data_IF_843199948239
#
_entry.id   IF_843199948239
#
_cell.length_a   1.000
_cell.length_b   1.000
_cell.length_c   1.000
_cell.angle_alpha   90.00
_cell.angle_beta   90.00
_cell.angle_gamma   90.00
#
_symmetry.space_group_name_H-M   'P 1'
#
loop_
_entity.id
_entity.type
_entity.pdbx_description
1 polymer ?
#
# COMPACT_ATOMS: atom_id res chain seq x y z
N UNK A 1 -17.62 -37.98 -59.74
CA UNK A 1 -18.74 -37.11 -59.14
C UNK A 1 -18.84 -37.88 -57.79
N UNK A 2 -18.35 -36.59 -56.76
CA UNK A 2 -18.23 -36.75 -55.39
C UNK A 2 -17.35 -35.61 -54.88
N UNK A 3 -17.71 -34.74 -54.45
CA UNK A 3 -17.12 -33.74 -53.82
C UNK A 3 -17.37 -34.04 -52.57
N UNK A 4 -16.37 -33.54 -51.42
CA UNK A 4 -16.56 -33.10 -50.06
C UNK A 4 -16.62 -32.32 -49.53
N UNK A 5 -17.91 -32.38 -48.85
CA UNK A 5 -18.57 -31.40 -47.74
C UNK A 5 -17.53 -30.33 -47.45
N UNK A 6 -17.77 -29.60 -47.37
CA UNK A 6 -16.57 -28.60 -46.33
C UNK A 6 -17.34 -28.10 -45.16
N UNK A 7 -17.37 -28.04 -44.20
CA UNK A 7 -17.79 -28.29 -42.75
C UNK A 7 -17.38 -26.71 -42.41
N UNK A 8 -18.19 -25.98 -42.58
CA UNK A 8 -17.40 -24.53 -42.52
C UNK A 8 -18.74 -23.68 -40.94
N UNK A 9 -18.49 -24.12 -40.09
CA UNK A 9 -19.35 -24.09 -38.96
C UNK A 9 -18.09 -22.60 -38.08
N UNK A 10 -19.33 -21.34 -37.72
CA UNK A 10 -18.73 -20.35 -37.62
C UNK A 10 -18.09 -20.20 -35.87
N UNK A 11 -17.38 -20.30 -35.67
CA UNK A 11 -16.33 -19.81 -34.22
C UNK A 11 -17.50 -18.85 -33.33
N UNK A 12 -18.20 -19.88 -32.27
CA UNK A 12 -19.29 -18.99 -31.58
C UNK A 12 -17.95 -17.87 -30.42
N UNK A 13 -18.27 -16.60 -30.78
CA UNK A 13 -17.02 -15.39 -29.68
C UNK A 13 -17.87 -15.75 -28.62
N UNK A 14 -16.75 -16.58 -27.93
CA UNK A 14 -17.43 -16.44 -26.33
C UNK A 14 -17.27 -14.61 -25.83
N UNK A 15 -18.31 -14.62 -25.06
CA UNK A 15 -18.72 -12.95 -24.60
C UNK A 15 -18.16 -13.29 -23.33
N UNK A 16 -16.85 -12.45 -23.00
CA UNK A 16 -16.26 -12.01 -22.58
C UNK A 16 -16.58 -11.49 -20.79
N UNK A 17 -16.74 -12.32 -20.14
CA UNK A 17 -17.08 -12.00 -18.74
C UNK A 17 -16.92 -10.85 -18.10
N UNK A 18 -17.49 -9.35 -18.14
CA UNK A 18 -17.24 -8.63 -17.76
C UNK A 18 -16.24 -8.65 -16.66
N UNK A 19 -15.40 -8.01 -16.29
CA UNK A 19 -14.82 -7.48 -15.31
C UNK A 19 -15.81 -6.95 -13.79
N UNK A 20 -15.91 -7.91 -12.40
CA UNK A 20 -16.72 -6.70 -11.75
C UNK A 20 -16.03 -5.52 -10.96
N UNK A 21 -14.63 -5.29 -10.95
CA UNK A 21 -13.84 -4.34 -10.83
C UNK A 21 -14.22 -2.96 -12.16
N UNK A 22 -15.18 -2.46 -11.88
CA UNK A 22 -14.92 -1.26 -12.62
C UNK A 22 -14.73 0.33 -12.31
N UNK A 23 -13.89 -0.45 -11.54
CA UNK A 23 -12.81 1.61 -10.87
C UNK A 23 -11.63 1.58 -10.34
N UNK A 24 -10.80 0.90 -10.78
CA UNK A 24 -9.43 0.78 -11.30
C UNK A 24 -8.62 1.65 -11.74
N UNK A 25 -9.41 1.57 -13.45
CA UNK A 25 -8.86 1.81 -14.24
C UNK A 25 -8.81 3.76 -14.48
N UNK A 26 -10.27 3.73 -14.12
CA UNK A 26 -10.92 5.12 -13.84
C UNK A 26 -10.01 6.09 -12.81
N UNK A 27 -9.57 5.42 -11.95
CA UNK A 27 -9.02 6.31 -10.50
C UNK A 27 -7.71 6.47 -10.88
N UNK A 28 -6.79 5.52 -11.58
CA UNK A 28 -5.22 5.96 -12.31
C UNK A 28 -5.49 6.50 -13.10
N UNK A 29 -6.42 6.51 -14.46
CA UNK A 29 -6.08 7.74 -15.23
C UNK A 29 -6.71 9.23 -14.61
N UNK A 30 -7.38 9.13 -13.78
CA UNK A 30 -7.85 10.66 -12.72
C UNK A 30 -6.13 11.06 -12.48
N UNK A 31 -5.84 10.53 -11.32
CA UNK A 31 -4.23 10.58 -10.73
C UNK A 31 -3.28 11.32 -11.59
N UNK A 32 -3.16 10.72 -13.13
CA UNK A 32 -2.14 11.33 -13.83
C UNK A 32 -2.54 12.45 -14.33
N UNK A 33 -4.18 12.94 -14.30
CA UNK A 33 -4.67 14.38 -14.85
C UNK A 33 -4.50 15.45 -13.60
N UNK A 34 -4.65 14.77 -12.44
CA UNK A 34 -4.62 16.31 -11.17
C UNK A 34 -3.33 16.61 -11.41
N UNK A 35 -3.29 17.81 -11.23
CA UNK A 35 -2.26 19.24 -10.98
C UNK A 35 -1.44 18.46 -9.77
N UNK A 36 0.01 18.93 -9.63
CA UNK A 36 0.65 18.25 -8.84
C UNK A 36 0.41 18.75 -6.96
N UNK A 37 0.19 18.53 -6.72
CA UNK A 37 -0.48 19.01 -5.43
C UNK A 37 1.00 19.64 -4.45
N UNK A 38 0.66 20.60 -3.57
CA UNK A 38 1.23 22.08 -3.07
C UNK A 38 2.53 21.11 -2.71
N UNK A 39 3.70 21.95 -2.42
CA UNK A 39 4.93 21.62 -1.55
C UNK A 39 4.05 21.25 0.14
N UNK A 40 4.82 19.92 0.45
CA UNK A 40 4.24 19.04 1.84
C UNK A 40 5.02 20.64 2.75
N UNK A 41 3.98 20.82 3.57
CA UNK A 41 3.92 21.93 4.56
C UNK A 41 4.80 21.88 5.45
N UNK A 42 5.92 22.34 5.98
CA UNK A 42 7.62 22.30 6.46
C UNK A 42 7.18 21.46 7.48
N UNK A 43 6.07 21.80 8.66
CA UNK A 43 5.99 21.35 9.98
C UNK A 43 6.05 19.53 9.72
N UNK A 44 4.87 19.42 8.39
CA UNK A 44 4.93 17.94 8.06
C UNK A 44 6.17 17.02 7.58
N UNK A 45 6.88 17.97 6.96
CA UNK A 45 8.19 17.94 6.33
C UNK A 45 9.37 17.21 7.21
N UNK A 46 9.36 18.33 8.66
CA UNK A 46 10.05 17.94 9.78
C UNK A 46 9.30 17.43 10.45
N UNK A 47 8.07 16.47 10.37
CA UNK A 47 7.95 15.30 11.28
C UNK A 47 8.29 14.64 10.91
N UNK A 48 7.98 14.13 9.20
CA UNK A 48 8.36 12.99 8.48
C UNK A 48 9.97 12.71 8.40
N UNK A 49 10.83 13.70 8.43
CA UNK A 49 12.19 13.52 8.78
C UNK A 49 12.54 13.34 9.77
N UNK A 50 11.82 13.55 11.00
CA UNK A 50 12.21 13.43 12.53
C UNK A 50 11.92 12.15 12.76
N UNK A 51 10.92 11.09 12.24
CA UNK A 51 10.06 9.77 12.71
C UNK A 51 10.87 8.72 11.55
N UNK A 52 10.89 9.30 10.36
CA UNK A 52 10.57 8.15 9.37
C UNK A 52 12.31 7.89 8.79
N UNK A 53 12.86 9.38 8.73
CA UNK A 53 14.64 9.45 8.36
C UNK A 53 15.25 8.16 9.27
N UNK A 54 15.32 8.71 10.43
CA UNK A 54 16.36 7.60 11.12
C UNK A 54 15.84 6.36 11.02
N UNK A 55 14.81 5.76 10.78
CA UNK A 55 14.11 4.33 10.17
C UNK A 55 14.63 3.72 9.17
N UNK A 56 14.60 4.71 8.05
CA UNK A 56 15.26 4.23 6.89
C UNK A 56 17.41 3.87 7.26
N UNK A 57 17.54 4.82 7.78
CA UNK A 57 19.12 4.83 8.31
C UNK A 57 19.35 3.56 8.97
N UNK A 58 18.29 2.63 9.80
CA UNK A 58 18.67 1.66 10.71
C UNK A 58 18.74 0.40 9.76
N UNK A 59 17.86 0.62 8.54
CA UNK A 59 18.10 -0.64 7.00
C UNK A 59 19.14 -0.77 6.04
N UNK A 60 20.28 0.44 6.39
CA UNK A 60 21.34 0.48 5.59
C UNK A 60 22.05 -0.99 6.16
N UNK A 61 22.38 -1.44 7.17
CA UNK A 61 23.01 -2.14 7.31
C UNK A 61 22.42 -3.56 6.49
N UNK A 62 21.38 -3.75 6.84
CA UNK A 62 20.44 -5.23 5.80
C UNK A 62 20.76 -4.55 4.29
N UNK A 63 20.34 -3.45 4.24
CA UNK A 63 20.47 -3.09 2.54
C UNK A 63 21.77 -3.47 1.71
N UNK A 64 22.69 -3.08 2.31
CA UNK A 64 24.27 -3.07 1.90
C UNK A 64 24.85 -5.23 1.81
N UNK A 65 24.24 -5.94 3.03
CA UNK A 65 24.07 -7.10 2.80
C UNK A 65 23.14 -8.10 2.13
N UNK A 66 22.24 -6.89 1.17
CA UNK A 66 21.03 -7.27 0.01
C UNK A 66 21.99 -7.61 -1.25
N UNK A 67 22.88 -7.10 -0.82
CA UNK A 67 23.60 -6.62 -2.03
C UNK A 67 23.96 -5.14 -2.81
N UNK A 68 22.67 -4.50 -2.39
CA UNK A 68 22.42 -3.17 -2.72
C UNK A 68 23.35 -2.25 -3.13
N UNK A 69 24.02 -1.39 -3.90
CA UNK A 69 24.95 -0.42 -4.00
C UNK A 69 24.32 0.78 -3.72
N UNK A 70 25.26 1.45 -2.92
CA UNK A 70 24.77 2.89 -2.59
C UNK A 70 24.97 3.52 -3.56
N UNK A 71 24.02 3.77 -4.88
CA UNK A 71 23.79 5.10 -5.72
C UNK A 71 23.06 6.11 -5.12
N UNK A 72 23.30 7.45 -5.85
CA UNK A 72 22.44 8.45 -5.59
C UNK A 72 21.15 7.82 -5.34
N UNK A 73 20.28 6.81 -5.56
CA UNK A 73 19.15 6.93 -4.97
C UNK A 73 19.28 5.35 -4.08
N UNK A 74 19.81 5.80 -2.49
CA UNK A 74 19.98 5.31 -1.69
C UNK A 74 18.54 4.64 -1.13
N UNK A 75 18.01 4.08 0.19
CA UNK A 75 16.69 3.38 0.82
C UNK A 75 16.46 4.94 1.11
N UNK A 76 16.76 5.41 2.03
CA UNK A 76 16.60 6.87 2.64
C UNK A 76 16.22 8.18 1.51
N UNK A 77 16.47 7.90 0.44
CA UNK A 77 16.11 8.67 -0.82
C UNK A 77 14.94 8.24 -1.24
N UNK A 78 14.59 6.61 -1.62
CA UNK A 78 13.56 5.87 -2.48
C UNK A 78 12.38 6.33 -1.31
N UNK A 79 12.25 6.58 -0.26
CA UNK A 79 11.16 6.37 0.73
C UNK A 79 11.12 7.98 0.91
N UNK A 80 11.46 8.86 0.41
CA UNK A 80 11.24 10.13 0.82
C UNK A 80 10.79 10.27 -0.50
N UNK A 81 11.45 9.84 -1.91
CA UNK A 81 10.47 9.83 -3.28
C UNK A 81 8.99 9.42 -2.83
N UNK A 82 8.75 8.17 -2.66
CA UNK A 82 7.73 7.36 -2.46
C UNK A 82 6.47 8.19 -1.70
N UNK A 83 7.01 8.37 -0.65
CA UNK A 83 6.25 9.24 0.23
C UNK A 83 5.71 10.44 -0.30
N UNK A 84 6.59 11.71 -1.13
CA UNK A 84 5.83 12.67 -1.46
C UNK A 84 5.21 12.22 -2.70
N UNK A 85 5.59 11.39 -3.54
CA UNK A 85 4.54 10.24 -4.33
C UNK A 85 2.90 10.47 -4.06
N UNK A 86 2.77 9.85 -2.71
CA UNK A 86 1.82 9.52 -2.04
C UNK A 86 1.22 11.08 -1.51
N UNK A 87 2.17 11.80 -0.73
CA UNK A 87 1.45 12.76 -0.10
C UNK A 87 1.30 14.12 -1.26
N UNK A 88 1.96 14.75 -1.96
CA UNK A 88 1.37 15.51 -3.24
C UNK A 88 0.63 14.88 -4.52
N UNK A 89 -0.09 13.56 -3.91
CA UNK A 89 -1.18 12.95 -4.82
C UNK A 89 -0.08 12.78 -6.41
N UNK A 90 1.02 12.90 -6.89
CA UNK A 90 2.03 12.94 -7.78
C UNK A 90 1.55 12.35 -8.71
N UNK A 91 0.56 12.01 -10.17
CA UNK A 91 0.25 11.32 -11.40
C UNK A 91 1.54 10.04 -11.51
N UNK A 92 2.37 10.39 -11.74
CA UNK A 92 3.33 9.70 -12.73
C UNK A 92 4.94 9.99 -12.25
N UNK A 93 6.50 8.81 -12.40
CA UNK A 93 6.84 8.60 -11.61
C UNK A 93 8.02 9.76 -12.64
N UNK A 94 7.38 10.39 -13.88
CA UNK A 94 7.75 11.43 -14.35
C UNK A 94 8.08 12.82 -14.14
N UNK A 95 6.39 13.09 -13.07
CA UNK A 95 6.30 14.36 -12.48
C UNK A 95 7.56 14.40 -11.34
N UNK A 96 7.24 12.99 -10.77
CA UNK A 96 8.49 13.07 -9.57
C UNK A 96 10.00 13.21 -9.95
N UNK A 97 9.95 12.87 -11.16
CA UNK A 97 11.53 13.10 -11.60
C UNK A 97 11.41 14.79 -11.59
N UNK A 98 10.49 15.33 -12.49
CA UNK A 98 10.64 16.51 -12.49
C UNK A 98 11.21 17.60 -11.81
N UNK A 99 10.24 17.26 -10.30
CA UNK A 99 10.02 17.59 -9.12
C UNK A 99 10.95 17.69 -8.04
N UNK A 100 12.18 16.48 -8.26
CA UNK A 100 13.18 16.27 -7.75
C UNK A 100 14.82 16.71 -8.55
N UNK A 101 14.46 16.72 -9.66
CA UNK A 101 15.23 17.40 -10.15
C UNK A 101 15.34 19.57 -10.03
N UNK A 102 14.66 19.70 -9.49
CA UNK A 102 13.83 21.18 -9.08
C UNK A 102 14.39 21.80 -7.98
N UNK A 103 13.51 20.82 -6.81
CA UNK A 103 13.72 20.87 -5.70
C UNK A 103 14.29 19.92 -4.89
N UNK A 104 14.23 20.49 -3.52
CA UNK A 104 14.30 19.30 -2.24
C UNK A 104 13.57 18.68 -1.99
N UNK A 105 13.45 17.30 -1.47
CA UNK A 105 12.36 16.61 -1.47
C UNK A 105 12.17 15.88 -0.25
N UNK A 106 11.46 16.47 0.68
CA UNK A 106 11.74 15.88 3.00
C UNK A 106 13.37 15.98 2.77
N UNK A 107 14.06 15.16 3.44
CA UNK A 107 15.29 14.85 3.53
C UNK A 107 16.23 14.90 1.99
N UNK A 108 15.90 14.33 1.29
CA UNK A 108 16.21 14.11 -0.30
C UNK A 108 16.79 15.35 -0.93
N UNK A 109 18.06 15.66 -0.79
CA UNK A 109 18.22 17.27 -1.63
C UNK A 109 17.59 17.10 -3.25
N UNK A 110 17.78 18.33 -3.96
CA UNK A 110 18.33 18.19 -5.09
C UNK A 110 18.70 16.97 -6.30
N UNK A 111 18.24 16.42 -6.59
CA UNK A 111 18.74 15.05 -7.28
C UNK A 111 18.82 15.29 -8.84
N UNK A 112 19.61 15.10 -9.70
CA UNK A 112 19.63 15.26 -11.16
C UNK A 112 19.61 13.41 -11.59
N UNK A 113 18.15 13.27 -11.33
CA UNK A 113 17.81 11.68 -11.62
C UNK A 113 16.99 11.51 -12.73
N UNK A 114 16.68 10.33 -13.74
CA UNK A 114 16.04 10.27 -14.56
C UNK A 114 14.68 9.43 -14.44
N UNK A 115 13.63 9.51 -15.16
CA UNK A 115 12.55 8.92 -15.13
C UNK A 115 12.76 7.34 -15.17
N UNK A 116 13.75 7.01 -15.55
CA UNK A 116 14.52 5.11 -16.16
C UNK A 116 15.44 5.08 -14.73
N UNK A 117 15.63 5.60 -13.48
CA UNK A 117 16.41 5.21 -12.68
C UNK A 117 15.39 5.53 -11.54
N UNK A 118 14.81 6.17 -11.37
CA UNK A 118 13.50 5.95 -10.63
C UNK A 118 12.96 4.05 -10.86
N UNK A 119 12.31 4.28 -11.75
CA UNK A 119 11.45 3.16 -12.36
C UNK A 119 12.82 1.66 -11.91
N UNK A 120 13.67 1.52 -12.75
CA UNK A 120 14.93 1.16 -12.15
C UNK A 120 14.85 0.29 -10.74
N UNK A 121 15.55 1.57 -9.94
CA UNK A 121 15.66 1.37 -8.60
C UNK A 121 14.24 0.87 -8.07
N UNK A 122 13.14 0.96 -8.32
CA UNK A 122 11.69 0.73 -7.57
C UNK A 122 11.29 -0.80 -8.08
N UNK A 123 11.87 -0.97 -9.26
CA UNK A 123 11.75 -2.49 -9.56
C UNK A 123 12.66 -3.36 -8.88
N UNK A 124 13.77 -3.11 -8.50
CA UNK A 124 15.12 -3.95 -7.78
C UNK A 124 15.30 -3.82 -6.16
N UNK A 125 14.36 -3.16 -5.37
CA UNK A 125 14.87 -2.64 -4.17
C UNK A 125 13.73 -3.24 -3.70
N UNK A 126 14.41 -4.05 -2.79
CA UNK A 126 12.90 -5.17 -1.64
C UNK A 126 11.68 -4.74 -1.13
N UNK A 127 10.86 -4.99 -1.52
CA UNK A 127 9.77 -4.71 -0.44
C UNK A 127 9.45 -5.11 0.85
N UNK A 128 10.79 -5.72 1.58
CA UNK A 128 11.13 -6.11 2.68
C UNK A 128 11.96 -4.79 3.80
N UNK A 129 12.53 -3.91 2.75
CA UNK A 129 12.80 -2.95 3.32
C UNK A 129 11.89 -1.69 3.48
N UNK A 130 10.82 -1.62 3.14
CA UNK A 130 9.69 -0.60 3.14
C UNK A 130 8.98 -1.07 4.06
N UNK A 131 8.75 -2.34 4.54
CA UNK A 131 8.22 -3.36 5.79
C UNK A 131 9.29 -3.12 7.44
N UNK A 132 10.25 -3.41 6.67
CA UNK A 132 11.16 -2.64 7.96
C UNK A 132 11.08 -1.68 8.47
N UNK A 133 11.05 -0.33 7.20
CA UNK A 133 11.02 1.08 8.18
C UNK A 133 9.52 0.95 8.86
N UNK A 134 8.83 0.59 8.25
CA UNK A 134 7.25 0.56 8.38
C UNK A 134 7.36 -0.08 10.28
N UNK A 135 7.57 -1.16 10.11
CA UNK A 135 8.01 -1.74 11.87
C UNK A 135 8.86 -0.61 12.90
N UNK A 136 10.03 -0.47 12.27
CA UNK A 136 10.60 0.77 12.77
C UNK A 136 9.65 1.68 13.51
N UNK A 137 8.65 2.23 12.80
CA UNK A 137 8.36 3.25 13.00
C UNK A 137 6.74 3.38 14.14
N UNK A 138 6.41 2.36 13.63
CA UNK A 138 5.03 1.93 14.11
C UNK A 138 5.34 2.09 16.32
N UNK A 139 6.65 1.64 16.51
CA UNK A 139 6.89 1.85 18.24
C UNK A 139 7.07 3.17 18.30
N UNK A 140 7.57 4.19 17.71
CA UNK A 140 7.92 5.65 17.59
C UNK A 140 6.43 6.56 17.69
N UNK A 141 5.62 5.93 16.68
CA UNK A 141 4.36 6.56 16.45
C UNK A 141 3.15 6.01 17.72
N UNK A 142 3.35 5.20 18.30
CA UNK A 142 2.66 4.52 19.45
C UNK A 142 2.77 5.04 20.92
N UNK A 143 4.04 5.14 21.04
CA UNK A 143 4.78 6.18 21.71
C UNK A 143 4.72 7.64 22.28
N UNK A 144 4.52 8.24 21.21
CA UNK A 144 4.09 9.81 20.41
C UNK A 144 2.28 9.76 20.48
N UNK A 145 1.79 8.32 20.48
CA UNK A 145 0.22 8.88 20.36
C UNK A 145 -0.37 8.46 22.41
N UNK A 146 0.15 7.61 23.04
CA UNK A 146 0.55 7.64 24.05
C UNK A 146 0.68 9.38 24.96
N UNK A 147 2.09 9.96 24.89
CA UNK A 147 2.59 10.97 25.19
C UNK A 147 1.40 12.16 25.06
N UNK A 148 0.38 11.88 23.68
CA UNK A 148 -0.81 12.88 23.30
C UNK A 148 -1.48 13.40 24.37
N UNK A 149 -1.78 14.55 24.56
CA UNK A 149 -2.86 15.50 25.28
C UNK A 149 -4.33 15.93 24.81
N UNK A 150 -4.07 15.37 23.15
CA UNK A 150 -5.71 15.59 22.35
C UNK A 150 -6.71 14.77 22.89
N UNK A 151 -7.33 15.42 23.56
CA UNK A 151 -8.63 14.23 23.97
C UNK A 151 -9.31 13.02 23.01
N UNK A 152 -9.23 12.36 23.21
CA UNK A 152 -10.45 11.18 22.47
C UNK A 152 -11.86 12.00 22.11
N UNK A 153 -12.55 11.37 20.65
CA UNK A 153 -13.73 11.75 20.74
C UNK A 153 -14.87 11.02 21.57
N UNK A 154 -16.16 11.73 21.81
CA UNK A 154 -16.60 10.92 22.87
C UNK A 154 -16.74 9.57 22.83
N UNK A 155 -17.45 9.23 21.51
CA UNK A 155 -17.31 7.59 21.03
C UNK A 155 -16.37 6.72 21.34
N UNK A 156 -14.98 7.40 21.28
CA UNK A 156 -13.86 6.28 21.36
C UNK A 156 -13.44 5.99 23.11
N UNK A 157 -13.87 7.60 23.58
CA UNK A 157 -13.44 7.78 24.95
C UNK A 157 -14.73 6.48 25.92
N UNK A 158 -15.64 6.57 25.44
CA UNK A 158 -16.77 5.82 25.52
C UNK A 158 -16.36 4.30 25.53
N UNK A 159 -16.09 3.75 24.28
CA UNK A 159 -15.30 2.57 23.84
C UNK A 159 -14.00 1.98 24.69
N UNK A 160 -13.06 3.30 25.25
CA UNK A 160 -12.04 2.70 26.16
C UNK A 160 -12.19 2.69 28.00
N UNK A 161 -13.46 3.01 28.37
CA UNK A 161 -14.01 3.08 29.32
C UNK A 161 -14.46 1.70 29.35
N UNK A 162 -14.76 1.23 28.47
CA UNK A 162 -15.82 -0.44 28.55
C UNK A 162 -15.47 -1.36 27.65
N UNK A 163 -14.35 -0.86 26.81
CA UNK A 163 -13.77 -2.56 26.56
C UNK A 163 -12.01 -2.06 26.78
N UNK A 164 -11.22 -3.72 27.20
CA UNK A 164 -10.12 -3.60 27.20
C UNK A 164 -9.12 -3.14 25.86
N UNK A 165 -9.81 -3.00 24.70
CA UNK A 165 -9.01 -3.16 23.22
C UNK A 165 -10.24 -2.44 22.16
N UNK A 166 -10.32 -1.98 21.19
CA UNK A 166 -11.00 -1.86 20.25
C UNK A 166 -10.08 -1.68 19.24
N UNK A 167 -10.49 -2.66 18.45
CA UNK A 167 -9.67 -3.20 17.04
C UNK A 167 -10.63 -2.74 15.64
N UNK A 168 -10.04 -2.63 14.81
CA UNK A 168 -10.62 -2.56 13.50
C UNK A 168 -10.14 -3.10 12.53
N UNK A 169 -10.82 -3.77 11.85
CA UNK A 169 -10.62 -4.93 10.92
C UNK A 169 -10.76 -4.11 9.60
N UNK A 170 -10.00 -4.07 8.81
CA UNK A 170 -10.23 -3.49 6.87
C UNK A 170 -9.46 -4.48 6.30
N UNK A 171 -10.17 -4.52 5.03
CA UNK A 171 -9.41 -5.08 3.63
C UNK A 171 -9.32 -4.21 2.37
N UNK A 172 -8.44 -4.37 1.79
CA UNK A 172 -8.14 -3.70 0.19
C UNK A 172 -7.86 -5.01 -0.32
N UNK A 173 -8.52 -5.09 -1.89
CA UNK A 173 -7.53 -5.26 -2.85
C UNK A 173 -6.86 -4.48 -3.29
N UNK A 174 -5.62 -4.35 -3.86
CA UNK A 174 -4.59 -4.11 -4.51
C UNK A 174 -4.57 -3.79 -6.07
N UNK A 175 -4.50 -2.42 -6.19
CA UNK A 175 -4.57 -2.19 -7.99
C UNK A 175 -3.79 -2.90 -8.71
N UNK A 176 -4.53 -2.26 -9.72
CA UNK A 176 -4.06 -3.54 -11.17
C UNK A 176 -2.70 -3.33 -11.42
N UNK A 177 -1.47 -4.35 -11.83
CA UNK A 177 -0.53 -4.02 -11.90
C UNK A 177 -0.13 -4.02 -13.54
N UNK A 178 0.67 -2.74 -14.04
CA UNK A 178 0.58 -2.33 -15.59
C UNK A 178 1.34 -4.25 -16.30
N UNK A 179 1.40 -4.18 -16.81
CA UNK A 179 1.82 -5.42 -17.89
C UNK A 179 3.29 -4.94 -18.83
N UNK A 180 3.46 -3.49 -18.68
CA UNK A 180 4.30 -2.57 -19.57
C UNK A 180 5.91 -3.16 -19.21
N UNK A 181 5.67 -3.83 -17.83
CA UNK A 181 7.19 -3.94 -17.45
C UNK A 181 7.56 -5.31 -16.92
N UNK A 182 8.87 -6.05 -17.54
CA UNK A 182 8.86 -6.77 -17.06
C UNK A 182 8.28 -8.08 -16.78
N UNK A 183 8.85 -9.08 -16.16
CA UNK A 183 7.84 -10.50 -16.29
C UNK A 183 6.11 -11.10 -16.33
N UNK A 184 5.73 -10.04 -16.68
CA UNK A 184 3.92 -9.15 -16.98
C UNK A 184 3.24 -9.26 -18.00
N UNK A 185 4.36 -9.31 -19.08
CA UNK A 185 4.18 -8.76 -20.29
C UNK A 185 3.19 -9.79 -20.97
N UNK A 186 3.47 -11.43 -20.69
CA UNK A 186 3.03 -12.35 -21.21
C UNK A 186 1.43 -12.40 -20.66
N UNK A 187 1.07 -11.89 -19.59
CA UNK A 187 0.04 -12.24 -19.44
C UNK A 187 -1.15 -11.46 -19.70
N UNK A 188 -2.78 -12.12 -20.35
CA UNK A 188 -3.66 -11.48 -21.08
C UNK A 188 -3.87 -9.99 -20.69
N UNK A 189 -4.08 -10.52 -19.25
CA UNK A 189 -4.75 -8.95 -18.40
C UNK A 189 -3.46 -8.25 -17.63
N UNK A 190 -3.89 -7.11 -17.34
CA UNK A 190 -3.56 -6.85 -15.56
C UNK A 190 -3.82 -6.83 -14.46
N UNK A 191 -3.31 -8.21 -13.89
CA UNK A 191 -3.61 -8.74 -12.45
C UNK A 191 -3.60 -7.52 -12.09
N UNK A 192 -4.23 -8.17 -10.63
CA UNK A 192 -4.13 -7.16 -9.39
C UNK A 192 -3.46 -7.38 -8.53
N UNK A 193 -2.74 -6.56 -7.81
CA UNK A 193 -1.78 -6.98 -7.06
C UNK A 193 -1.94 -7.56 -5.82
N UNK A 194 -2.94 -8.42 -5.87
CA UNK A 194 -3.16 -9.58 -4.54
C UNK A 194 -4.02 -8.77 -3.73
N UNK A 195 -4.33 -8.81 -2.19
CA UNK A 195 -5.18 -8.51 -1.27
C UNK A 195 -4.43 -8.18 0.21
N UNK A 196 -4.62 -7.02 0.73
CA UNK A 196 -3.94 -6.44 1.80
C UNK A 196 -4.89 -6.59 3.53
N UNK A 197 -4.61 -7.14 3.87
CA UNK A 197 -5.95 -6.62 5.43
C UNK A 197 -4.97 -6.27 6.21
N UNK A 198 -5.58 -5.25 7.30
CA UNK A 198 -5.24 -4.48 8.40
C UNK A 198 -5.94 -4.46 9.90
N UNK A 199 -5.53 -4.93 10.45
CA UNK A 199 -6.20 -4.79 12.10
C UNK A 199 -5.19 -4.05 12.70
N UNK A 200 -6.51 -2.85 12.86
CA UNK A 200 -5.60 -1.23 13.39
C UNK A 200 -6.13 -0.93 14.62
N UNK A 201 -5.37 -0.44 15.71
CA UNK A 201 -5.83 -0.20 17.15
C UNK A 201 -6.91 1.20 16.68
N UNK A 202 -8.29 0.71 17.32
CA UNK A 202 -9.02 1.72 16.97
C UNK A 202 -8.92 3.41 17.55
N UNK A 203 -8.08 3.47 18.57
CA UNK A 203 -7.56 4.92 19.15
C UNK A 203 -6.42 5.87 18.45
N UNK A 204 -6.22 4.84 18.23
CA UNK A 204 -4.26 5.69 17.69
C UNK A 204 -4.42 5.61 16.23
N UNK A 205 -4.94 4.48 15.63
CA UNK A 205 -5.09 4.28 14.02
C UNK A 205 -3.85 3.70 13.74
N UNK A 206 -2.90 3.25 14.52
CA UNK A 206 -2.06 2.33 13.92
C UNK A 206 -2.32 1.02 13.67
N UNK A 207 -1.62 0.12 12.38
CA UNK A 207 -1.38 -0.60 12.54
C UNK A 207 -1.01 -1.69 13.91
N UNK A 208 -1.76 -2.56 14.40
CA UNK A 208 -1.74 -3.79 14.79
C UNK A 208 -1.08 -5.02 14.36
N UNK A 209 -1.75 -5.32 13.24
CA UNK A 209 -1.60 -6.60 11.82
C UNK A 209 -1.49 -5.58 10.81
N UNK A 210 -0.69 -6.11 9.93
CA UNK A 210 -1.10 -6.27 8.40
C UNK A 210 -0.53 -7.45 8.06
N UNK A 211 -1.10 -8.08 6.91
CA UNK A 211 -1.38 -9.63 6.38
C UNK A 211 -1.82 -9.14 4.74
N UNK A 212 -1.14 -9.75 4.04
CA UNK A 212 -1.12 -9.42 2.06
C UNK A 212 -1.01 -11.42 1.96
N UNK A 213 -1.90 -11.38 1.00
CA UNK A 213 -1.99 -13.06 -0.12
C UNK A 213 -1.71 -11.91 -1.79
N UNK A 214 -0.77 -12.71 -2.65
CA UNK A 214 -1.05 -12.44 -3.66
C UNK A 214 -2.14 -12.99 -4.61
N UNK A 215 -3.21 -13.56 -4.02
CA UNK A 215 -4.61 -13.84 -4.75
C UNK A 215 -5.22 -12.50 -4.30
N UNK A 216 -5.66 -11.90 -5.62
CA UNK A 216 -6.80 -10.60 -5.66
C UNK A 216 -8.27 -11.21 -5.27
N UNK A 217 -8.01 -12.53 -5.94
CA UNK A 217 -9.74 -12.77 -5.59
C UNK A 217 -10.53 -13.73 -4.23
N UNK A 218 -9.15 -13.72 -3.24
CA UNK A 218 -8.93 -14.19 -1.84
C UNK A 218 -9.90 -13.34 -1.18
N UNK A 219 -11.36 -14.01 -0.39
CA UNK A 219 -12.13 -13.55 0.27
C UNK A 219 -11.62 -13.16 1.68
N UNK A 220 -11.84 -11.76 1.99
CA UNK A 220 -11.53 -11.10 3.15
C UNK A 220 -11.62 -12.20 4.74
N UNK A 221 -12.10 -13.15 4.93
CA UNK A 221 -12.20 -14.47 5.46
C UNK A 221 -11.15 -15.21 5.42
N UNK A 222 -10.50 -15.17 4.45
CA UNK A 222 -9.23 -15.86 4.39
C UNK A 222 -8.14 -15.16 5.83
N UNK A 223 -8.12 -14.12 6.31
CA UNK A 223 -7.41 -13.43 6.93
C UNK A 223 -7.76 -13.89 8.77
N UNK A 224 -9.71 -14.25 8.29
CA UNK A 224 -10.30 -14.82 10.01
C UNK A 224 -8.80 -14.94 10.89
N UNK A 225 -8.65 -16.30 10.87
CA UNK A 225 -7.99 -17.25 11.98
C UNK A 225 -6.74 -15.87 12.50
N UNK A 226 -5.60 -15.51 11.38
CA UNK A 226 -5.13 -14.60 11.87
C UNK A 226 -5.61 -13.49 12.63
N UNK A 227 -6.65 -13.61 11.99
CA UNK A 227 -7.42 -11.61 12.87
C UNK A 227 -7.96 -12.44 14.48
N UNK A 228 -8.61 -13.34 14.41
CA UNK A 228 -9.15 -13.97 15.73
C UNK A 228 -8.32 -14.07 16.93
N UNK A 229 -6.81 -14.70 15.92
CA UNK A 229 -5.58 -15.18 17.38
C UNK A 229 -4.87 -13.98 17.98
N UNK A 230 -5.36 -12.98 17.30
CA UNK A 230 -5.09 -11.63 17.81
C UNK A 230 -5.94 -11.10 18.61
N UNK A 231 -7.19 -11.51 18.88
CA UNK A 231 -8.26 -11.19 19.91
C UNK A 231 -7.94 -11.29 21.51
N UNK A 232 -8.28 -10.64 22.12
CA UNK A 232 -8.61 -11.00 23.90
C UNK A 232 -9.98 -10.85 23.75
N UNK A 233 -10.15 -11.49 25.51
CA UNK A 233 -11.21 -11.22 25.76
C UNK A 233 -11.84 -9.27 26.24
N UNK A 234 -13.08 -9.22 26.11
CA UNK A 234 -13.42 -8.06 26.34
C UNK A 234 -12.76 -7.05 25.01
N UNK A 235 -12.53 -7.43 24.22
CA UNK A 235 -12.11 -6.32 22.83
C UNK A 235 -13.25 -5.97 22.10
N UNK A 236 -13.34 -4.85 21.50
CA UNK A 236 -14.79 -4.17 20.61
C UNK A 236 -14.11 -4.50 19.30
N UNK A 237 -14.42 -5.33 18.27
CA UNK A 237 -13.89 -5.37 16.99
C UNK A 237 -15.20 -4.82 16.34
N UNK A 238 -14.50 -3.75 15.50
CA UNK A 238 -15.06 -3.02 13.73
C UNK A 238 -14.72 -3.46 12.96
N UNK A 239 -15.40 -4.05 12.02
CA UNK A 239 -15.18 -4.53 10.68
C UNK A 239 -15.85 -3.95 9.50
N UNK A 240 -15.45 -3.73 8.73
CA UNK A 240 -16.61 -3.51 7.36
C UNK A 240 -17.13 -4.70 7.27
N UNK A 241 -18.64 -4.38 6.14
CA UNK A 241 -19.48 -5.35 5.95
C UNK A 241 -18.78 -6.29 5.53
N UNK A 242 -17.84 -6.28 4.41
CA UNK A 242 -16.75 -7.27 3.60
C UNK A 242 -16.73 -8.66 4.44
N UNK A 243 -16.58 -8.31 5.86
CA UNK A 243 -16.16 -9.26 7.22
C UNK A 243 -17.33 -10.08 7.28
N UNK A 244 -18.24 -9.11 6.96
CA UNK A 244 -19.41 -10.26 7.88
C UNK A 244 -19.67 -11.58 7.22
N UNK A 245 -19.72 -12.67 8.61
CA UNK A 245 -19.98 -13.90 8.36
C UNK A 245 -20.31 -14.63 9.27
N UNK A 246 -22.04 -14.97 9.54
CA UNK A 246 -22.17 -15.24 10.13
C UNK A 246 -22.45 -16.58 11.06
N UNK A 247 -21.47 -17.41 10.44
CA UNK A 247 -21.35 -18.59 10.64
C UNK A 247 -19.92 -18.64 12.24
N UNK A 248 -19.23 -17.71 11.77
CA UNK A 248 -18.36 -17.19 11.89
C UNK A 248 -18.63 -16.09 13.83
N UNK A 249 -19.40 -15.35 13.59
CA UNK A 249 -20.09 -14.59 14.73
C UNK A 249 -20.92 -15.38 15.79
N UNK A 250 -21.71 -16.64 15.44
CA UNK A 250 -22.17 -17.78 15.97
C UNK A 250 -21.60 -18.45 17.04
N UNK A 251 -19.90 -18.38 16.91
CA UNK A 251 -19.00 -19.34 17.64
C UNK A 251 -19.13 -18.57 18.93
#
# INVERSE_FOLDING_TARGET
>A
MTAPENNNQPKKCEKRKKSSVKHTRSIQHDRSQRATGAPIEAAISDRLAEIVHPATLAQIGLYQALGLRARSLTLPVIVALVLSLIWRQMGSVCELARVVNREAVLWAPRLKITPQAINTRLRVIPAQLFWNVLQEIIPVLRARWESRQRPLSEAMAWARAHYRQVLIGDGSTLDALMRKVGLRKELERHPLAGRISALLDGLSRLPVWIGYTEDAEAHDQRFWDDLLGRVSAGTLLIFDLGYTNFERFAQ
#
